data_IF_635239676495
#
_entry.id   IF_635239676495
#
_cell.length_a   1.000
_cell.length_b   1.000
_cell.length_c   1.000
_cell.angle_alpha   90.00
_cell.angle_beta   90.00
_cell.angle_gamma   90.00
#
_symmetry.space_group_name_H-M   'P 1'
#
loop_
_entity.id
_entity.type
_entity.pdbx_description
1 polymer ?
#
# COMPACT_ATOMS: atom_id res chain seq x y z
N UNK A 1 38.37 11.13 22.52
CA UNK A 1 37.35 10.83 21.98
C UNK A 1 36.26 10.69 22.98
N UNK A 2 34.99 11.28 23.37
CA UNK A 2 34.01 11.19 23.80
C UNK A 2 33.29 9.86 23.42
N UNK A 3 32.99 9.35 25.19
CA UNK A 3 32.20 7.55 24.86
C UNK A 3 30.81 8.28 24.48
N UNK A 4 30.67 7.37 23.53
CA UNK A 4 29.04 7.13 22.72
C UNK A 4 27.87 7.56 23.92
N UNK A 5 27.20 8.62 24.44
CA UNK A 5 25.82 8.92 24.71
C UNK A 5 25.52 7.01 25.40
N UNK A 6 24.71 6.63 26.16
CA UNK A 6 24.17 5.81 26.56
C UNK A 6 22.39 6.14 26.03
N UNK A 7 22.32 5.17 25.01
CA UNK A 7 20.98 5.10 24.13
C UNK A 7 19.62 5.23 25.50
N UNK A 8 18.88 6.67 25.08
CA UNK A 8 17.97 5.98 26.35
C UNK A 8 16.86 5.57 25.37
N UNK A 9 16.24 4.65 26.53
CA UNK A 9 15.39 3.37 25.76
C UNK A 9 13.98 4.58 25.50
N UNK A 10 13.81 5.36 26.33
CA UNK A 10 12.62 6.12 26.50
C UNK A 10 12.13 7.17 25.09
N UNK A 11 13.38 7.88 24.38
CA UNK A 11 13.55 8.02 23.03
C UNK A 11 12.70 7.98 22.08
N UNK A 12 12.71 6.23 22.24
CA UNK A 12 12.36 5.69 21.10
C UNK A 12 10.83 6.00 20.56
N UNK A 13 9.73 5.78 21.80
CA UNK A 13 8.43 5.79 21.62
C UNK A 13 7.92 7.43 21.49
N UNK A 14 8.55 8.33 21.51
CA UNK A 14 8.79 9.67 21.28
C UNK A 14 8.61 10.00 19.88
N UNK A 15 9.73 9.14 19.26
CA UNK A 15 10.29 9.47 17.72
C UNK A 15 9.08 8.90 17.02
N UNK A 16 8.89 7.45 17.10
CA UNK A 16 7.96 6.62 16.29
C UNK A 16 6.52 7.40 16.68
N UNK A 17 6.00 8.22 17.44
CA UNK A 17 4.78 8.96 17.80
C UNK A 17 4.98 9.75 16.74
N UNK A 18 6.41 10.82 16.57
CA UNK A 18 6.15 12.05 15.68
C UNK A 18 6.39 11.52 14.50
N UNK A 19 7.07 10.65 13.90
CA UNK A 19 6.87 10.17 13.12
C UNK A 19 5.61 9.86 12.26
N UNK A 20 4.91 9.19 12.76
CA UNK A 20 3.77 8.32 12.67
C UNK A 20 2.37 9.62 12.55
N UNK A 21 2.71 10.52 13.09
CA UNK A 21 1.76 12.10 13.48
C UNK A 21 2.02 12.63 12.19
N UNK A 22 3.40 12.52 11.43
CA UNK A 22 3.94 13.15 10.26
C UNK A 22 3.54 12.34 9.00
N UNK A 23 3.32 11.24 8.90
CA UNK A 23 2.70 10.40 7.93
C UNK A 23 1.49 10.11 7.88
N UNK A 24 0.65 10.16 8.99
CA UNK A 24 -1.07 10.75 8.73
C UNK A 24 -0.91 12.00 8.43
N UNK A 25 -0.37 12.74 8.66
CA UNK A 25 -0.81 14.23 7.86
C UNK A 25 -0.52 14.32 6.75
N UNK A 26 0.46 13.70 6.65
CA UNK A 26 1.28 13.90 5.00
C UNK A 26 -0.08 12.61 4.10
N UNK A 27 -0.78 11.71 4.50
CA UNK A 27 -1.62 11.17 4.20
C UNK A 27 -3.43 11.98 3.51
N UNK A 28 -3.27 12.64 4.95
CA UNK A 28 -4.44 13.29 4.71
C UNK A 28 -4.04 14.44 3.65
N UNK A 29 -3.11 15.12 3.76
CA UNK A 29 -2.88 16.14 2.94
C UNK A 29 -2.94 15.41 1.28
N UNK A 30 -2.25 14.43 1.34
CA UNK A 30 -2.39 13.87 -0.47
C UNK A 30 -3.67 12.95 -0.22
N UNK A 31 -4.81 12.39 0.59
CA UNK A 31 -6.16 12.68 0.52
C UNK A 31 -6.82 13.53 -0.21
N UNK A 32 -6.62 15.24 0.72
CA UNK A 32 -7.08 16.22 0.30
C UNK A 32 -7.20 16.97 -1.59
N UNK A 33 -6.08 16.43 -1.70
CA UNK A 33 -5.24 16.68 -2.91
C UNK A 33 -6.17 15.97 -4.11
N UNK A 34 -5.99 14.60 -3.58
CA UNK A 34 -6.62 13.47 -3.86
C UNK A 34 -8.63 13.75 -4.79
N UNK A 35 -8.90 14.20 -3.57
CA UNK A 35 -10.05 14.52 -3.46
C UNK A 35 -10.78 15.56 -4.02
N UNK A 36 -10.20 16.62 -3.87
CA UNK A 36 -10.20 18.22 -4.41
C UNK A 36 -10.03 17.97 -5.92
N UNK A 37 -8.98 17.29 -6.05
CA UNK A 37 -8.45 17.20 -7.99
C UNK A 37 -9.47 16.26 -8.92
N UNK A 38 -10.14 15.07 -8.08
CA UNK A 38 -10.84 14.00 -8.94
C UNK A 38 -12.59 14.46 -8.33
N UNK A 39 -13.04 15.30 -7.51
CA UNK A 39 -14.11 15.79 -7.18
C UNK A 39 -14.48 14.36 -6.42
N UNK A 40 -15.94 14.73 -6.25
CA UNK A 40 -16.69 13.57 -5.93
C UNK A 40 -17.58 12.82 -7.43
N UNK A 41 -17.54 13.19 -8.40
CA UNK A 41 -17.61 12.68 -9.60
C UNK A 41 -16.94 13.51 -10.44
N UNK A 42 -15.84 13.47 -10.81
CA UNK A 42 -15.29 13.68 -12.15
C UNK A 42 -16.18 13.08 -13.07
N UNK A 43 -17.20 13.31 -13.90
CA UNK A 43 -18.09 13.10 -14.93
C UNK A 43 -18.89 11.59 -15.31
N UNK A 44 -19.65 11.75 -13.94
CA UNK A 44 -20.93 10.94 -14.18
C UNK A 44 -22.06 11.97 -14.70
N UNK A 45 -21.93 11.85 -15.98
CA UNK A 45 -23.20 12.67 -17.04
C UNK A 45 -24.36 12.13 -17.02
N UNK A 46 -25.22 11.90 -16.30
CA UNK A 46 -26.17 10.96 -16.54
C UNK A 46 -27.38 11.89 -17.54
N UNK A 47 -27.36 11.70 -18.72
CA UNK A 47 -28.22 12.65 -19.36
C UNK A 47 -29.32 11.75 -19.36
N UNK A 48 -30.40 12.53 -18.17
CA UNK A 48 -31.71 11.96 -18.00
C UNK A 48 -32.60 12.51 -19.31
N UNK A 49 -33.38 11.76 -19.83
CA UNK A 49 -33.95 11.58 -21.22
C UNK A 49 -35.22 12.39 -20.86
N UNK A 50 -36.24 12.75 -21.64
CA UNK A 50 -37.41 13.72 -21.53
C UNK A 50 -38.24 13.09 -20.48
N UNK A 51 -37.94 11.89 -20.18
CA UNK A 51 -39.11 11.31 -18.61
C UNK A 51 -38.20 11.21 -17.40
N UNK A 52 -39.19 11.75 -16.31
CA UNK A 52 -38.26 11.71 -15.09
C UNK A 52 -37.98 10.57 -14.59
N UNK A 53 -36.48 10.33 -13.78
CA UNK A 53 -36.17 9.48 -13.55
C UNK A 53 -37.14 8.07 -12.46
N UNK A 54 -36.88 6.85 -12.61
CA UNK A 54 -37.90 6.24 -11.82
C UNK A 54 -37.54 6.30 -10.46
N UNK A 55 -37.93 6.64 -9.43
CA UNK A 55 -37.64 6.60 -7.81
C UNK A 55 -36.27 5.38 -7.37
N UNK A 56 -36.96 4.32 -8.42
CA UNK A 56 -35.41 2.85 -8.13
C UNK A 56 -34.38 3.83 -8.71
N UNK A 57 -34.00 4.07 -9.32
CA UNK A 57 -33.02 4.80 -10.81
C UNK A 57 -32.52 5.52 -9.36
N UNK A 58 -32.91 6.47 -8.90
CA UNK A 58 -32.74 7.70 -8.02
C UNK A 58 -31.94 6.76 -6.66
N UNK A 59 -32.68 6.12 -6.20
CA UNK A 59 -32.38 5.51 -4.83
C UNK A 59 -30.98 4.47 -5.33
N UNK A 60 -31.12 4.18 -6.21
CA UNK A 60 -29.32 3.26 -6.40
C UNK A 60 -28.60 4.11 -6.99
N UNK A 61 -28.83 5.31 -7.54
CA UNK A 61 -27.71 6.64 -7.81
C UNK A 61 -27.16 7.08 -7.01
N UNK A 62 -27.97 7.25 -5.90
CA UNK A 62 -27.65 7.48 -4.72
C UNK A 62 -26.64 6.67 -3.21
N UNK A 63 -27.50 5.72 -3.71
CA UNK A 63 -26.42 4.64 -3.37
C UNK A 63 -24.90 4.19 -3.82
N UNK A 64 -24.97 4.70 -5.10
CA UNK A 64 -23.86 4.57 -5.79
C UNK A 64 -22.85 5.72 -5.46
N UNK A 65 -23.07 6.80 -5.24
CA UNK A 65 -22.40 7.69 -5.20
C UNK A 65 -22.23 7.53 -3.73
N UNK A 66 -23.05 7.33 -2.50
CA UNK A 66 -22.55 7.13 -0.99
C UNK A 66 -21.83 6.11 -1.18
N UNK A 67 -21.98 4.93 -1.80
CA UNK A 67 -21.06 4.13 -1.69
C UNK A 67 -19.87 4.30 -2.25
N UNK A 68 -19.54 5.30 -3.41
CA UNK A 68 -18.34 5.45 -3.97
C UNK A 68 -17.55 6.65 -3.10
N UNK A 69 -18.45 7.62 -2.38
CA UNK A 69 -17.64 9.04 -1.85
C UNK A 69 -18.01 8.75 -0.20
N UNK A 70 -18.87 8.23 0.36
CA UNK A 70 -18.68 7.60 1.99
C UNK A 70 -17.54 6.99 2.78
N UNK A 71 -17.11 6.24 2.32
CA UNK A 71 -16.03 5.52 1.89
C UNK A 71 -14.85 6.19 2.43
N UNK A 72 -14.71 7.18 1.24
CA UNK A 72 -13.03 8.07 1.19
C UNK A 72 -13.36 9.40 2.77
N UNK A 73 -14.50 9.60 2.55
CA UNK A 73 -15.48 10.32 3.40
C UNK A 73 -14.51 10.60 4.97
N UNK A 74 -15.66 9.20 5.14
CA UNK A 74 -15.87 8.53 6.59
C UNK A 74 -13.83 7.75 6.94
N UNK A 75 -13.44 6.81 5.95
CA UNK A 75 -11.59 7.02 6.15
C UNK A 75 -11.53 8.23 6.48
N UNK A 76 -11.30 9.27 5.55
CA UNK A 76 -10.74 11.00 6.27
C UNK A 76 -10.78 11.07 7.40
N UNK A 77 -11.98 10.97 7.80
CA UNK A 77 -12.83 11.72 9.10
C UNK A 77 -11.81 10.73 10.03
N UNK A 78 -11.72 9.18 10.21
CA UNK A 78 -11.28 8.45 11.19
C UNK A 78 -10.29 8.63 10.70
N UNK A 79 -9.29 9.21 9.77
CA UNK A 79 -7.76 8.87 9.76
C UNK A 79 -7.67 10.55 10.54
N UNK A 80 -8.20 11.75 10.40
CA UNK A 80 -7.82 12.67 10.88
C UNK A 80 -8.45 12.51 12.48
N UNK A 81 -9.33 12.03 12.92
CA UNK A 81 -9.51 11.67 14.25
C UNK A 81 -8.27 10.75 14.81
N UNK A 82 -7.69 9.90 14.21
CA UNK A 82 -6.14 9.08 14.57
C UNK A 82 -5.07 10.24 14.45
N UNK A 83 -5.36 11.45 13.58
CA UNK A 83 -4.13 12.16 13.62
C UNK A 83 -4.35 13.39 15.18
N UNK A 84 -5.39 13.39 15.33
CA UNK A 84 -5.80 14.37 16.75
C UNK A 84 -5.14 13.60 17.54
N UNK A 85 -6.02 12.45 17.76
CA UNK A 85 -5.68 11.49 19.04
C UNK A 85 -3.99 10.69 18.84
N UNK A 86 -3.13 11.19 18.47
CA UNK A 86 -1.55 10.60 18.05
C UNK A 86 -1.34 10.81 19.55
N UNK A 87 -1.22 11.73 20.23
CA UNK A 87 -0.86 10.95 21.97
C UNK A 87 -1.18 10.17 22.82
N UNK A 88 -2.23 9.54 22.27
CA UNK A 88 -2.86 8.63 22.84
C UNK A 88 -2.85 7.29 21.42
N UNK A 89 -1.15 6.80 21.64
CA UNK A 89 -1.30 5.35 20.74
C UNK A 89 -1.84 4.73 20.65
N UNK A 90 -2.48 3.97 21.28
CA UNK A 90 -3.83 3.07 21.00
C UNK A 90 -4.98 3.17 20.69
N UNK A 91 -5.56 4.48 21.05
CA UNK A 91 -6.52 5.09 20.42
C UNK A 91 -6.40 4.93 19.09
N UNK A 92 -5.02 5.88 18.63
CA UNK A 92 -5.06 6.06 17.12
C UNK A 92 -4.73 5.05 16.19
N UNK A 93 -4.01 4.31 16.95
CA UNK A 93 -3.83 3.22 16.03
C UNK A 93 -5.20 2.44 15.72
N UNK A 94 -6.33 2.48 16.93
CA UNK A 94 -7.30 1.89 15.87
C UNK A 94 -7.92 2.68 14.99
N UNK A 95 -8.38 3.85 15.27
CA UNK A 95 -8.94 4.84 14.26
C UNK A 95 -8.30 4.74 12.93
N UNK A 96 -6.50 4.55 13.42
CA UNK A 96 -5.61 4.88 11.52
C UNK A 96 -6.29 3.10 11.07
N UNK A 97 -6.24 2.12 11.75
CA UNK A 97 -7.15 0.61 11.00
C UNK A 97 -8.66 0.85 10.72
N UNK A 98 -9.20 1.87 11.61
CA UNK A 98 -10.65 1.59 10.46
C UNK A 98 -10.95 2.86 9.91
N UNK A 99 -9.81 3.72 9.28
CA UNK A 99 -9.74 4.64 8.33
C UNK A 99 -9.37 3.64 7.57
N UNK A 100 -8.22 2.87 7.77
CA UNK A 100 -7.50 1.99 6.39
C UNK A 100 -8.69 1.09 5.49
N UNK A 101 -9.27 0.33 7.03
CA UNK A 101 -10.49 -0.68 6.25
C UNK A 101 -11.80 -0.01 5.54
N UNK A 102 -11.95 1.28 5.97
CA UNK A 102 -13.47 1.88 5.74
C UNK A 102 -12.81 2.13 4.21
N UNK A 103 -11.21 2.81 3.98
CA UNK A 103 -10.76 3.61 2.96
C UNK A 103 -10.57 2.60 1.71
N UNK A 104 -9.83 1.18 2.18
CA UNK A 104 -9.33 0.47 0.91
C UNK A 104 -10.49 -0.57 1.01
N UNK A 105 -11.28 -1.13 1.75
CA UNK A 105 -12.04 -2.58 1.97
C UNK A 105 -13.96 -1.99 1.45
N UNK A 106 -13.68 -0.68 1.58
CA UNK A 106 -15.22 0.01 2.06
C UNK A 106 -15.83 0.29 -0.29
N UNK A 107 -15.10 0.84 -0.85
CA UNK A 107 -15.39 0.53 -2.28
C UNK A 107 -15.90 -0.95 -2.29
N UNK A 108 -15.36 -1.95 -1.86
CA UNK A 108 -15.44 -3.52 -2.35
C UNK A 108 -17.00 -3.61 -2.87
N UNK A 109 -18.31 -3.59 -1.52
CA UNK A 109 -19.23 -3.74 -1.41
C UNK A 109 -20.16 -3.01 -2.62
N UNK A 110 -19.67 -2.11 -2.90
CA UNK A 110 -20.64 -1.04 -3.70
C UNK A 110 -20.38 -2.10 -5.99
N UNK A 111 -19.01 -3.52 -5.60
CA UNK A 111 -18.64 -3.68 -6.23
C UNK A 111 -19.31 -5.20 -6.73
N UNK A 112 -20.26 -5.46 -5.87
CA UNK A 112 -20.92 -6.77 -5.50
C UNK A 112 -22.67 -6.32 -6.12
N UNK A 113 -22.51 -5.49 -5.59
CA UNK A 113 -24.29 -4.94 -6.03
C UNK A 113 -24.15 -4.94 -7.87
N UNK A 114 -25.32 -6.04 -7.95
CA UNK A 114 -25.55 -6.38 -9.33
C UNK A 114 -26.79 -5.02 -10.42
N UNK A 115 -25.69 -4.15 -10.12
CA UNK A 115 -26.61 -2.89 -10.91
C UNK A 115 -27.70 -3.12 -11.70
N UNK A 116 -26.84 -4.02 -12.94
CA UNK A 116 -27.48 -4.36 -14.28
C UNK A 116 -28.84 -4.98 -13.72
N UNK A 117 -29.09 -6.08 -13.09
CA UNK A 117 -30.51 -6.50 -12.43
C UNK A 117 -30.87 -5.58 -11.06
N UNK A 118 -30.32 -4.87 -10.70
CA UNK A 118 -30.96 -3.97 -9.78
C UNK A 118 -32.09 -2.84 -10.50
N UNK A 119 -31.69 -2.18 -11.46
CA UNK A 119 -32.31 -1.35 -12.61
C UNK A 119 -32.75 -1.83 -13.82
N UNK A 120 -32.54 -3.10 -13.81
CA UNK A 120 -33.70 -3.96 -15.09
C UNK A 120 -32.97 -2.80 -16.05
N UNK A 121 -31.38 -3.07 -16.57
CA UNK A 121 -31.35 -2.15 -17.68
C UNK A 121 -31.09 -3.16 -18.79
N UNK A 122 -31.29 -2.76 -19.94
CA UNK A 122 -31.14 -3.36 -21.43
C UNK A 122 -30.20 -3.87 -21.46
N UNK A 123 -29.40 -4.95 -22.17
CA UNK A 123 -28.06 -5.45 -22.51
C UNK A 123 -26.89 -4.44 -22.57
N UNK A 124 -27.36 -3.41 -23.74
CA UNK A 124 -26.51 -2.78 -23.84
C UNK A 124 -26.07 -1.38 -22.97
N UNK A 125 -27.40 -1.18 -22.37
CA UNK A 125 -27.06 -0.66 -21.32
C UNK A 125 -26.63 -0.97 -19.63
N UNK A 126 -26.78 -1.95 -19.35
CA UNK A 126 -26.42 -3.14 -18.64
C UNK A 126 -24.30 -3.33 -19.00
N UNK A 127 -24.11 -3.34 -20.18
CA UNK A 127 -22.72 -3.77 -20.79
C UNK A 127 -21.85 -2.35 -20.56
N UNK A 128 -22.49 -1.27 -20.79
CA UNK A 128 -21.99 -0.06 -20.88
C UNK A 128 -21.57 0.37 -19.39
N UNK A 129 -22.69 0.33 -18.32
CA UNK A 129 -22.86 0.97 -16.91
C UNK A 129 -21.96 -0.65 -16.29
N UNK A 130 -21.66 -1.61 -16.37
CA UNK A 130 -20.72 -2.62 -16.21
C UNK A 130 -19.00 -2.02 -16.75
N UNK A 131 -18.90 -1.56 -17.78
CA UNK A 131 -17.83 -1.18 -18.58
C UNK A 131 -17.40 -0.18 -17.40
N UNK A 132 -18.47 1.35 -16.86
CA UNK A 132 -17.62 2.54 -16.18
C UNK A 132 -18.10 2.12 -14.83
N UNK A 133 -18.30 0.82 -14.36
CA UNK A 133 -18.04 0.48 -13.24
C UNK A 133 -16.41 -0.33 -12.75
N UNK A 134 -16.70 -1.37 -14.15
CA UNK A 134 -14.86 -1.16 -14.02
C UNK A 134 -13.96 -0.43 -14.29
N UNK A 135 -13.88 0.66 -14.87
CA UNK A 135 -13.48 1.96 -15.10
C UNK A 135 -13.01 2.79 -13.79
N UNK A 136 -14.49 2.71 -12.65
CA UNK A 136 -14.06 3.04 -11.38
C UNK A 136 -13.79 2.63 -10.70
N UNK A 137 -13.66 0.72 -11.07
CA UNK A 137 -12.70 0.35 -10.24
C UNK A 137 -11.41 0.79 -10.30
N UNK A 138 -10.73 0.29 -11.41
CA UNK A 138 -9.30 0.43 -11.99
C UNK A 138 -8.96 2.04 -11.69
N UNK A 139 -9.44 3.06 -12.02
CA UNK A 139 -9.11 4.53 -11.15
C UNK A 139 -9.21 4.68 -10.14
N UNK A 140 -10.26 4.01 -9.27
CA UNK A 140 -10.60 4.56 -7.59
C UNK A 140 -9.86 3.55 -6.71
N UNK A 141 -9.81 2.27 -6.95
CA UNK A 141 -9.65 1.29 -6.02
C UNK A 141 -8.13 0.89 -6.12
N UNK A 142 -7.94 0.36 -7.49
CA UNK A 142 -6.33 -0.40 -7.98
C UNK A 142 -5.58 0.58 -6.82
N UNK A 143 -5.43 2.06 -7.21
CA UNK A 143 -4.62 2.92 -6.54
C UNK A 143 -4.16 1.90 -5.46
N UNK A 144 -5.40 1.70 -4.32
CA UNK A 144 -5.49 1.91 -3.07
C UNK A 144 -4.78 0.31 -2.95
N UNK A 145 -5.59 -0.62 -3.93
CA UNK A 145 -4.52 -1.97 -3.82
C UNK A 145 -2.98 -2.16 -4.22
N UNK A 146 -2.85 -1.22 -4.66
CA UNK A 146 -1.48 -0.90 -5.92
C UNK A 146 -0.56 -0.68 -4.71
N UNK A 147 -0.91 0.04 -3.68
CA UNK A 147 -0.38 1.19 -2.77
C UNK A 147 0.02 0.21 -1.74
N UNK A 148 -0.67 -1.34 -1.39
CA UNK A 148 -0.55 -1.94 -0.22
C UNK A 148 0.76 -2.66 -0.14
N UNK A 149 1.45 -3.39 -1.09
CA UNK A 149 2.61 -3.86 -1.35
C UNK A 149 3.64 -2.96 -0.96
N UNK A 150 3.83 -1.90 -1.42
CA UNK A 150 5.13 -0.91 -1.84
C UNK A 150 4.75 -0.45 0.08
N UNK A 151 3.05 -0.43 0.83
CA UNK A 151 3.31 0.31 2.06
C UNK A 151 3.54 -0.34 2.98
N UNK A 152 3.52 -1.90 2.73
CA UNK A 152 4.08 -3.18 3.90
C UNK A 152 5.57 -3.00 3.88
N UNK A 153 6.20 -2.96 2.31
CA UNK A 153 7.64 -2.82 1.51
C UNK A 153 8.05 -1.76 2.97
N UNK A 154 7.79 -0.41 3.06
CA UNK A 154 7.43 1.08 3.15
C UNK A 154 8.04 0.83 4.81
N UNK A 155 6.68 -0.05 5.26
CA UNK A 155 6.68 -0.58 7.00
C UNK A 155 7.88 -1.35 7.28
N UNK A 156 8.52 -1.95 6.63
CA UNK A 156 9.49 -2.68 7.11
C UNK A 156 11.16 -1.80 7.44
N UNK A 157 10.69 -1.15 6.00
CA UNK A 157 11.87 0.35 6.58
C UNK A 157 11.71 0.65 7.24
N UNK A 158 10.29 1.47 7.78
CA UNK A 158 10.53 2.23 9.11
C UNK A 158 10.93 1.56 10.04
N UNK A 159 10.23 0.24 10.47
CA UNK A 159 10.68 -0.63 11.42
C UNK A 159 12.26 -1.04 11.42
N UNK A 160 12.70 -0.96 10.51
CA UNK A 160 14.59 -0.96 10.69
C UNK A 160 14.96 0.12 11.34
N UNK A 161 14.70 1.29 11.02
CA UNK A 161 14.91 2.64 11.43
C UNK A 161 14.74 2.57 13.20
N UNK A 162 13.57 2.10 13.42
CA UNK A 162 13.07 2.15 14.93
C UNK A 162 13.55 0.68 15.47
N UNK A 163 14.14 -0.60 15.11
CA UNK A 163 14.14 -1.79 15.80
C UNK A 163 15.84 -2.03 14.58
N UNK A 164 16.78 -1.45 14.17
CA UNK A 164 17.77 -1.89 13.78
C UNK A 164 18.68 -3.45 14.59
N UNK A 165 18.39 -3.37 15.26
CA UNK A 165 18.91 -4.71 16.37
C UNK A 165 17.99 -5.79 15.31
N UNK A 166 16.80 -5.49 15.16
CA UNK A 166 15.89 -7.10 14.93
C UNK A 166 16.13 -7.25 13.11
N UNK A 167 16.12 -8.83 13.07
CA UNK A 167 16.25 -9.08 11.56
C UNK A 167 14.96 -8.87 10.83
N UNK A 168 13.73 -9.07 12.07
CA UNK A 168 12.60 -9.17 11.22
C UNK A 168 12.01 -8.11 10.29
N UNK A 169 12.63 -7.04 9.87
CA UNK A 169 12.46 -5.90 9.01
C UNK A 169 13.03 -6.37 7.64
N UNK A 170 14.25 -7.42 7.53
CA UNK A 170 14.97 -7.42 6.43
C UNK A 170 14.04 -8.80 5.99
N UNK A 171 13.74 -9.95 7.17
CA UNK A 171 12.79 -11.24 6.53
C UNK A 171 11.63 -10.50 6.33
N UNK A 172 10.67 -9.76 6.59
CA UNK A 172 9.93 -9.14 6.01
C UNK A 172 9.77 -8.07 4.82
N UNK A 173 11.10 -7.62 4.52
CA UNK A 173 11.61 -7.39 3.37
C UNK A 173 11.81 -7.88 1.67
N UNK A 174 12.24 -9.21 2.39
CA UNK A 174 12.60 -10.80 1.84
C UNK A 174 10.87 -11.33 1.22
N UNK A 175 9.82 -11.35 2.14
CA UNK A 175 8.95 -12.17 1.32
C UNK A 175 8.06 -10.78 0.65
N UNK A 176 7.91 -9.33 1.12
CA UNK A 176 7.14 -8.46 0.68
C UNK A 176 7.54 -8.19 -0.53
N UNK A 177 8.76 -8.36 -1.32
CA UNK A 177 8.94 -7.21 -2.14
C UNK A 177 9.03 -7.65 -3.37
N UNK A 178 9.39 -9.50 -3.56
CA UNK A 178 9.07 -10.48 -4.71
C UNK A 178 7.25 -10.40 -4.99
N UNK A 179 6.27 -10.22 -3.89
CA UNK A 179 5.16 -9.93 -4.17
C UNK A 179 4.59 -8.32 -4.67
N UNK A 180 5.09 -7.39 -4.07
CA UNK A 180 5.43 -6.29 -4.71
C UNK A 180 5.63 -6.10 -5.99
N UNK A 181 6.63 -6.82 -6.80
CA UNK A 181 7.14 -6.78 -8.24
C UNK A 181 5.98 -7.74 -9.20
N UNK A 182 5.30 -9.36 -8.30
CA UNK A 182 4.44 -9.84 -9.18
C UNK A 182 3.35 -9.08 -8.94
N UNK A 183 2.67 -8.12 -8.20
CA UNK A 183 1.45 -7.17 -8.54
C UNK A 183 1.60 -6.57 -9.25
N UNK A 184 2.80 -5.68 -9.91
CA UNK A 184 3.66 -4.88 -10.73
C UNK A 184 3.39 -5.31 -12.31
N UNK A 185 4.20 -6.68 -11.84
CA UNK A 185 4.24 -7.89 -13.50
C UNK A 185 2.58 -8.20 -13.84
N UNK A 186 1.64 -8.66 -13.09
CA UNK A 186 1.17 -9.14 -13.55
C UNK A 186 -0.36 -7.93 -14.80
N UNK A 187 -0.72 -6.55 -14.16
CA UNK A 187 -0.98 -6.08 -14.78
C UNK A 187 -0.27 -5.70 -15.75
N UNK A 188 0.76 -5.79 -16.39
CA UNK A 188 1.75 -5.58 -17.38
C UNK A 188 1.88 -6.59 -17.90
N UNK A 189 1.51 -8.08 -17.99
CA UNK A 189 1.44 -9.20 -18.85
C UNK A 189 -0.28 -9.03 -19.46
N UNK A 190 -1.09 -8.45 -18.26
CA UNK A 190 -2.85 -8.24 -19.39
C UNK A 190 -2.63 -7.21 -20.29
N UNK A 191 -1.86 -6.01 -19.93
CA UNK A 191 -1.69 -4.83 -20.71
C UNK A 191 -1.18 -5.14 -21.60
N UNK A 192 -0.03 -6.17 -21.94
CA UNK A 192 0.78 -6.78 -22.81
C UNK A 192 0.13 -7.23 -24.05
N UNK A 193 -0.79 -8.13 -23.41
CA UNK A 193 -1.99 -8.73 -24.44
C UNK A 193 -2.45 -7.88 -25.05
N UNK A 194 -3.09 -6.84 -24.33
CA UNK A 194 -4.19 -5.64 -25.11
C UNK A 194 -3.16 -4.71 -26.07
N UNK A 195 -2.48 -4.30 -25.85
CA UNK A 195 -1.47 -3.08 -26.70
C UNK A 195 0.00 -3.00 -26.62
N UNK A 196 0.91 -3.81 -27.42
CA UNK A 196 2.06 -3.53 -27.53
C UNK A 196 2.50 -2.67 -27.80
N UNK A 197 3.10 -1.68 -26.36
CA UNK A 197 3.83 -0.05 -26.42
C UNK A 197 5.02 -0.20 -25.61
N UNK A 198 5.96 0.21 -26.67
CA UNK A 198 7.44 -0.14 -25.67
C UNK A 198 7.19 0.86 -24.28
N UNK A 199 6.78 2.04 -24.32
CA UNK A 199 6.38 2.88 -23.49
C UNK A 199 5.85 2.13 -22.01
N UNK A 200 4.57 1.56 -22.29
CA UNK A 200 4.13 1.30 -21.37
C UNK A 200 4.80 -0.19 -20.92
N UNK A 201 5.65 -1.11 -21.74
CA UNK A 201 6.66 -1.91 -20.84
C UNK A 201 8.06 -1.00 -20.41
N UNK A 202 8.20 -0.19 -20.46
CA UNK A 202 9.43 0.79 -19.88
C UNK A 202 8.84 1.12 -18.96
N UNK A 203 8.14 1.91 -18.69
CA UNK A 203 7.29 2.22 -17.37
C UNK A 203 7.02 1.59 -16.42
N UNK A 204 6.17 0.08 -16.85
CA UNK A 204 5.70 -0.70 -15.43
C UNK A 204 6.71 -1.50 -15.60
N UNK A 205 7.79 -1.41 -16.15
CA UNK A 205 9.47 -2.94 -15.59
C UNK A 205 9.68 -1.31 -15.19
N UNK A 206 10.21 -0.44 -14.78
CA UNK A 206 10.12 1.12 -14.00
C UNK A 206 9.91 0.52 -12.62
N UNK A 207 8.48 0.55 -12.17
CA UNK A 207 7.97 0.73 -11.31
C UNK A 207 8.22 -0.76 -11.10
N UNK A 208 8.06 -2.06 -11.41
CA UNK A 208 8.09 -3.35 -11.10
C UNK A 208 9.52 -3.62 -10.42
N UNK A 209 10.76 -2.90 -11.03
CA UNK A 209 11.94 -2.73 -10.05
C UNK A 209 12.33 -2.15 -9.12
N UNK A 210 11.41 -1.39 -8.86
CA UNK A 210 11.03 -0.46 -7.79
C UNK A 210 11.24 -1.03 -6.47
N UNK A 211 11.07 -2.21 -6.62
CA UNK A 211 10.16 -2.92 -5.12
C UNK A 211 12.07 -3.56 -5.20
N UNK A 212 12.98 -3.91 -6.33
CA UNK A 212 13.67 -4.95 -6.39
C UNK A 212 14.51 -4.47 -5.99
N UNK A 213 15.31 -2.86 -5.45
CA UNK A 213 15.84 -2.25 -4.43
C UNK A 213 16.31 -2.73 -2.91
N UNK A 214 15.37 -2.54 -2.42
CA UNK A 214 15.32 -3.42 -1.12
C UNK A 214 15.74 -4.95 -1.04
N UNK A 215 15.19 -6.01 -2.34
CA UNK A 215 15.87 -6.99 -2.20
C UNK A 215 17.54 -7.27 -2.88
N UNK A 216 18.14 -5.96 -3.60
CA UNK A 216 19.40 -6.15 -3.52
C UNK A 216 20.10 -5.52 -2.25
N UNK A 217 19.01 -4.76 -1.57
CA UNK A 217 20.00 -4.61 0.28
C UNK A 217 19.60 -5.82 0.74
N UNK A 218 19.11 -6.69 0.71
CA UNK A 218 18.37 -7.99 1.92
C UNK A 218 19.76 -7.96 2.65
N UNK A 219 20.68 -8.66 1.80
CA UNK A 219 22.31 -8.91 2.77
C UNK A 219 22.58 -7.73 4.21
N UNK A 220 22.18 -6.69 3.89
CA UNK A 220 22.46 -5.37 5.04
C UNK A 220 21.01 -5.41 6.09
N UNK A 221 19.95 -5.69 5.06
CA UNK A 221 18.83 -5.79 6.17
C UNK A 221 18.90 -6.74 6.73
N UNK A 222 19.58 -7.99 6.66
CA UNK A 222 19.18 -9.03 7.62
C UNK A 222 20.48 -8.86 8.82
N UNK A 223 21.72 -8.16 8.43
CA UNK A 223 22.42 -7.63 9.59
C UNK A 223 22.18 -7.03 10.48
N UNK A 224 22.49 -6.41 12.21
CA UNK A 224 22.62 -5.69 13.05
C UNK A 224 23.39 -4.55 12.95
N UNK A 225 22.46 -3.45 12.32
CA UNK A 225 22.48 -2.06 12.05
C UNK A 225 22.93 -1.17 13.06
N UNK A 226 23.95 0.01 13.05
CA UNK A 226 23.93 0.78 14.23
C UNK A 226 22.34 1.70 13.83
N UNK A 227 21.98 2.39 14.48
CA UNK A 227 20.78 3.63 14.22
C UNK A 227 21.24 4.20 12.65
N UNK A 228 22.42 5.23 12.72
CA UNK A 228 22.86 5.36 11.85
C UNK A 228 23.04 4.88 9.93
N UNK A 229 23.44 3.56 10.39
CA UNK A 229 23.51 2.78 9.41
C UNK A 229 22.40 2.06 8.72
N UNK A 230 21.33 2.20 9.58
CA UNK A 230 19.97 1.93 9.20
C UNK A 230 19.64 2.90 8.62
N UNK A 231 19.63 4.22 9.30
CA UNK A 231 19.33 5.32 8.51
C UNK A 231 19.78 5.72 6.97
N UNK A 232 20.49 5.66 7.39
CA UNK A 232 21.46 5.78 5.86
C UNK A 232 21.09 4.89 4.82
N UNK A 233 20.84 3.36 4.93
CA UNK A 233 20.59 2.25 4.14
C UNK A 233 19.14 2.86 3.90
N UNK A 234 17.89 2.88 4.84
CA UNK A 234 17.04 3.06 4.33
C UNK A 234 16.75 4.58 3.42
N UNK A 235 17.77 5.53 4.01
CA UNK A 235 17.47 6.58 2.88
C UNK A 235 18.01 6.27 1.35
N UNK A 236 18.92 5.47 1.17
CA UNK A 236 19.85 4.80 0.04
C UNK A 236 18.62 3.97 -0.76
N UNK A 237 17.83 3.36 -0.06
CA UNK A 237 16.90 2.34 -0.78
C UNK A 237 15.63 3.62 -1.46
N UNK A 238 15.02 4.20 -0.26
CA UNK A 238 13.63 4.91 -0.67
C UNK A 238 14.25 6.00 -1.52
N UNK A 239 15.72 6.33 -2.10
CA UNK A 239 15.93 7.08 -3.14
C UNK A 239 16.07 6.50 -4.41
N UNK A 240 16.35 5.57 -4.43
CA UNK A 240 16.94 4.36 -5.53
C UNK A 240 15.07 3.86 -5.98
N UNK A 241 14.46 3.60 -5.02
CA UNK A 241 12.48 3.33 -5.41
C UNK A 241 11.94 4.78 -5.22
N UNK A 242 12.14 5.78 -5.08
CA UNK A 242 11.60 6.64 -5.53
C UNK A 242 12.01 7.05 -7.04
N UNK A 243 13.18 7.24 -7.27
CA UNK A 243 13.55 7.44 -8.78
C UNK A 243 13.06 6.30 -9.83
N UNK A 244 12.91 5.34 -9.62
CA UNK A 244 12.53 4.55 -10.30
C UNK A 244 10.88 4.53 -10.52
N UNK A 245 9.83 4.92 -9.17
CA UNK A 245 8.78 4.67 -8.95
C UNK A 245 7.95 5.96 -10.42
N UNK A 246 8.72 7.09 -9.99
CA UNK A 246 8.48 8.72 -10.50
C UNK A 246 8.60 8.63 -11.67
N UNK A 247 9.96 8.00 -12.02
CA UNK A 247 10.82 8.09 -13.78
C UNK A 247 9.60 7.10 -14.22
N UNK A 248 9.02 5.82 -13.86
CA UNK A 248 8.31 4.67 -14.17
C UNK A 248 6.87 5.13 -14.53
N UNK A 249 6.22 6.09 -13.11
CA UNK A 249 5.20 6.99 -13.26
C UNK A 249 4.80 8.01 -14.32
N UNK A 250 6.00 8.49 -14.39
CA UNK A 250 5.73 9.20 -15.70
C UNK A 250 5.84 9.13 -16.63
N UNK A 251 6.40 8.13 -17.44
CA UNK A 251 6.78 7.78 -18.61
C UNK A 251 4.90 6.92 -19.19
N UNK A 252 4.37 6.40 -17.64
CA UNK A 252 2.77 5.65 -18.11
C UNK A 252 1.98 6.89 -18.08
N UNK A 253 2.26 8.06 -17.65
CA UNK A 253 1.31 9.24 -17.38
C UNK A 253 1.26 9.76 -18.70
N UNK A 254 2.97 9.85 -19.28
CA UNK A 254 2.69 10.11 -20.74
C UNK A 254 2.31 9.46 -21.85
N UNK A 255 2.32 8.21 -22.04
CA UNK A 255 1.71 6.72 -22.51
C UNK A 255 0.59 6.94 -22.72
N UNK A 256 -0.60 6.95 -21.31
CA UNK A 256 -2.18 7.47 -20.94
C UNK A 256 -2.02 8.77 -22.06
N UNK A 257 -1.86 9.64 -21.84
CA UNK A 257 -1.86 10.92 -22.44
C UNK A 257 -1.92 10.39 -23.98
N UNK A 258 -1.41 10.27 -24.30
CA UNK A 258 -0.94 10.02 -26.16
C UNK A 258 -1.81 8.48 -26.73
N UNK A 259 -2.06 7.95 -25.85
CA UNK A 259 -2.75 6.43 -26.48
C UNK A 259 -4.78 6.80 -26.85
N UNK A 260 -4.47 6.32 -27.91
CA UNK A 260 -6.31 6.72 -28.27
C UNK A 260 -7.17 6.13 -27.50
N UNK A 261 -7.00 4.55 -27.62
CA UNK A 261 -8.39 3.54 -26.89
C UNK A 261 -8.55 4.19 -25.21
N UNK A 262 -7.30 4.29 -24.78
CA UNK A 262 -6.71 4.74 -23.52
C UNK A 262 -7.49 6.38 -22.99
N UNK A 263 -7.57 7.72 -24.14
CA UNK A 263 -7.92 8.16 -23.88
C UNK A 263 -9.04 8.54 -23.65
N UNK A 264 -9.83 7.74 -24.55
CA UNK A 264 -11.37 7.20 -24.82
C UNK A 264 -12.04 7.19 -23.46
N UNK A 265 -10.89 5.54 -22.76
CA UNK A 265 -11.25 4.91 -21.50
C UNK A 265 -11.21 5.70 -20.32
N UNK A 266 -10.04 6.62 -20.73
CA UNK A 266 -9.42 7.53 -19.06
C UNK A 266 -10.06 9.26 -19.15
N UNK A 267 -9.75 9.62 -20.09
CA UNK A 267 -10.43 10.65 -20.40
C UNK A 267 -8.90 11.52 -20.72
N UNK A 268 -9.42 12.95 -21.12
CA UNK A 268 -8.03 13.54 -20.79
C UNK A 268 -7.30 13.38 -19.89
N UNK A 269 -6.37 12.59 -19.86
CA UNK A 269 -5.01 12.45 -18.56
C UNK A 269 -4.33 13.93 -18.53
N UNK A 270 -5.40 14.75 -18.32
CA UNK A 270 -4.56 16.16 -17.65
C UNK A 270 -3.84 16.42 -16.53
N UNK A 271 -2.72 16.97 -16.11
CA UNK A 271 -1.92 16.91 -15.07
C UNK A 271 -2.54 17.01 -14.29
N UNK A 272 -3.33 17.68 -13.62
CA UNK A 272 -4.58 17.34 -12.54
C UNK A 272 -4.69 15.88 -12.15
N UNK A 273 -5.63 15.54 -13.58
CA UNK A 273 -5.84 14.10 -13.21
C UNK A 273 -4.65 13.07 -12.43
N UNK A 274 -3.79 13.59 -13.38
CA UNK A 274 -2.12 12.41 -13.03
C UNK A 274 -2.31 12.85 -11.51
N UNK A 275 -1.83 14.01 -11.16
CA UNK A 275 -1.52 14.77 -10.09
C UNK A 275 -2.38 14.27 -8.45
N UNK A 276 -3.86 13.60 -9.13
CA UNK A 276 -4.87 13.24 -7.90
C UNK A 276 -4.64 11.87 -7.80
N UNK A 277 -4.75 11.45 -8.82
CA UNK A 277 -4.22 10.15 -8.93
C UNK A 277 -2.74 9.15 -8.29
N UNK A 278 -1.97 10.06 -8.33
CA UNK A 278 -0.61 10.18 -7.96
C UNK A 278 -0.78 9.99 -6.20
N UNK A 279 -1.19 11.46 -5.98
CA UNK A 279 -1.91 11.88 -4.61
C UNK A 279 -2.49 10.65 -3.82
N UNK A 280 -3.72 10.05 -4.52
CA UNK A 280 -4.78 9.36 -4.10
C UNK A 280 -3.58 7.62 -3.73
N UNK A 281 -2.49 7.60 -4.88
CA UNK A 281 -1.93 6.15 -4.48
C UNK A 281 -0.93 6.54 -2.87
N UNK A 282 -0.14 7.77 -3.17
CA UNK A 282 0.89 7.96 -1.74
C UNK A 282 -0.01 8.39 -0.31
N UNK A 283 -1.60 8.90 -0.34
CA UNK A 283 -2.31 8.77 0.38
C UNK A 283 -2.61 7.71 1.21
N UNK A 284 -2.61 6.31 0.21
CA UNK A 284 -3.46 4.98 0.08
C UNK A 284 -1.71 4.30 1.10
N UNK A 285 -0.86 4.43 0.17
CA UNK A 285 0.29 3.99 0.44
C UNK A 285 0.96 4.32 2.03
N UNK A 286 0.76 5.56 2.07
CA UNK A 286 1.88 5.92 3.57
C UNK A 286 0.08 5.66 5.31
N UNK A 287 -0.80 5.77 5.30
CA UNK A 287 -1.94 5.16 5.56
C UNK A 287 -1.70 3.92 5.88
N UNK A 288 -1.29 2.88 4.48
CA UNK A 288 -1.30 1.30 5.01
C UNK A 288 0.39 1.46 5.62
N UNK A 289 1.37 1.96 5.25
CA UNK A 289 2.19 2.03 5.99
C UNK A 289 2.20 2.59 7.10
N UNK A 290 1.22 3.36 7.96
CA UNK A 290 1.30 3.34 9.24
C UNK A 290 0.64 2.12 9.97
N UNK A 291 -0.40 2.14 9.21
CA UNK A 291 -1.34 0.80 9.90
C UNK A 291 -0.12 -0.80 10.07
N UNK A 292 0.19 -0.98 8.98
CA UNK A 292 1.31 -2.02 9.09
C UNK A 292 2.42 -1.78 9.88
N UNK A 293 2.73 -0.83 9.91
CA UNK A 293 3.91 -0.75 11.47
C UNK A 293 3.87 -0.76 12.04
N UNK A 294 2.01 -0.17 12.87
CA UNK A 294 1.82 -0.45 13.94
C UNK A 294 1.16 -1.99 14.41
N UNK A 295 0.95 -2.70 13.47
CA UNK A 295 0.44 -4.37 13.48
C UNK A 295 1.54 -4.75 13.60
N UNK A 296 2.81 -4.89 12.80
CA UNK A 296 4.49 -5.18 13.25
C UNK A 296 4.83 -5.35 14.07
N UNK A 297 4.45 -3.59 14.72
CA UNK A 297 5.32 -3.54 16.37
C UNK A 297 4.20 -4.53 16.87
N UNK A 298 2.94 -4.42 17.02
CA UNK A 298 2.93 -5.55 17.67
C UNK A 298 2.42 -6.45 18.05
N UNK A 299 2.63 -7.35 16.81
CA UNK A 299 3.11 -8.57 17.10
C UNK A 299 4.41 -9.07 17.42
N UNK A 300 5.54 -8.53 17.12
CA UNK A 300 7.05 -8.16 17.34
C UNK A 300 6.69 -8.13 18.96
N UNK A 301 6.65 -7.00 19.49
CA UNK A 301 6.46 -7.31 20.78
C UNK A 301 5.19 -8.43 21.74
N UNK A 302 4.29 -8.79 21.44
CA UNK A 302 3.65 -10.11 21.71
C UNK A 302 4.57 -11.44 21.52
N UNK A 303 5.18 -11.79 20.47
CA UNK A 303 6.26 -13.02 20.27
C UNK A 303 7.42 -12.54 20.96
N UNK A 304 7.64 -11.09 21.65
CA UNK A 304 8.62 -11.28 22.76
C UNK A 304 8.39 -11.59 24.44
N UNK A 305 6.73 -10.92 24.55
CA UNK A 305 6.27 -11.81 25.75
C UNK A 305 5.91 -12.99 25.60
N UNK A 306 5.68 -13.48 24.39
CA UNK A 306 5.59 -14.74 24.53
C UNK A 306 6.96 -15.67 24.53
N UNK A 307 8.27 -15.04 23.94
CA UNK A 307 9.42 -15.64 24.22
C UNK A 307 9.61 -15.58 25.24
N UNK A 308 9.95 -14.58 26.29
CA UNK A 308 9.58 -14.23 27.51
C UNK A 308 8.88 -15.27 28.73
N UNK A 309 7.75 -15.94 28.00
CA UNK A 309 7.01 -16.23 29.21
C UNK A 309 7.20 -17.89 28.84
N UNK A 310 8.11 -18.53 27.95
CA UNK A 310 7.98 -19.93 27.57
C UNK A 310 9.59 -20.02 27.99
N UNK A 311 10.37 -18.82 28.40
CA UNK A 311 11.60 -19.11 28.67
C UNK A 311 12.15 -19.50 29.89
N UNK A 312 12.77 -20.38 29.81
CA UNK A 312 12.75 -21.25 31.18
C UNK A 312 11.77 -22.74 31.50
N UNK A 313 11.09 -22.78 30.54
CA UNK A 313 9.98 -23.67 30.71
C UNK A 313 9.92 -24.75 29.57
N UNK A 314 9.89 -26.21 30.03
CA UNK A 314 9.76 -27.50 29.21
C UNK A 314 9.11 -27.47 28.23
N UNK A 315 7.92 -26.26 27.43
CA UNK A 315 7.18 -26.63 26.15
C UNK A 315 8.23 -25.31 25.68
N UNK A 316 8.91 -24.40 26.11
CA UNK A 316 9.91 -23.27 25.31
C UNK A 316 11.39 -23.89 24.75
N UNK A 317 11.84 -25.26 25.82
CA UNK A 317 13.07 -26.04 25.50
C UNK A 317 12.40 -26.68 24.34
N UNK A 318 11.40 -27.22 24.25
CA UNK A 318 10.64 -28.12 23.38
C UNK A 318 10.33 -27.28 22.12
N UNK A 319 9.81 -26.34 22.04
CA UNK A 319 10.10 -25.27 20.90
C UNK A 319 11.27 -25.28 20.22
N UNK A 320 12.50 -24.78 21.27
CA UNK A 320 13.79 -24.34 21.00
C UNK A 320 14.03 -25.72 20.14
N UNK A 321 14.19 -26.67 20.99
CA UNK A 321 15.25 -28.22 19.98
C UNK A 321 14.09 -27.79 18.99
N UNK A 322 12.87 -28.10 18.64
CA UNK A 322 12.17 -28.42 17.24
C UNK A 322 12.90 -27.07 16.20
N UNK A 323 12.77 -26.12 16.43
CA UNK A 323 13.20 -25.29 15.69
C UNK A 323 14.90 -25.16 15.48
N UNK A 324 15.86 -25.87 16.04
CA UNK A 324 16.93 -26.21 16.28
C UNK A 324 17.24 -27.37 15.19
N UNK A 325 16.00 -28.28 15.14
CA UNK A 325 16.18 -29.48 14.01
C UNK A 325 15.60 -29.23 12.72
N UNK A 326 14.56 -28.10 12.86
CA UNK A 326 14.36 -27.78 11.90
C UNK A 326 15.42 -26.90 10.36
N UNK A 327 16.26 -26.02 11.70
CA UNK A 327 16.98 -25.26 10.72
C UNK A 327 18.57 -25.99 10.84
N UNK A 328 18.84 -27.32 11.17
CA UNK A 328 19.76 -28.00 10.87
C UNK A 328 19.15 -28.97 9.54
N UNK A 329 18.13 -29.11 9.27
CA UNK A 329 17.34 -30.21 8.16
C UNK A 329 17.29 -28.84 6.85
N UNK A 330 17.12 -27.60 7.22
CA UNK A 330 17.31 -26.77 6.20
C UNK A 330 19.00 -26.16 5.61
N UNK A 331 19.94 -26.39 6.76
CA UNK A 331 21.05 -26.22 5.95
C UNK A 331 21.28 -27.05 4.79
N UNK A 332 22.07 -26.28 3.91
CA UNK A 332 22.52 -27.25 2.20
C UNK A 332 23.29 -28.04 3.25
N UNK A 333 23.89 -29.24 2.46
CA UNK A 333 24.37 -30.33 2.89
C UNK A 333 25.93 -29.51 2.80
N UNK A 334 27.13 -29.78 3.13
CA UNK A 334 28.76 -29.58 2.77
C UNK A 334 28.62 -29.94 1.67
N UNK A 335 29.15 -29.18 0.79
CA UNK A 335 29.62 -29.21 -0.23
C UNK A 335 30.38 -29.88 -0.55
N UNK A 336 30.07 -31.58 -1.10
CA UNK A 336 31.28 -32.59 -0.75
C UNK A 336 32.62 -32.31 -1.55
N UNK A 337 33.65 -32.47 -0.57
CA UNK A 337 35.23 -32.38 -1.21
C UNK A 337 34.94 -32.80 -2.80
N UNK A 338 36.13 -31.34 -3.53
CA UNK A 338 35.96 -31.47 -4.79
C UNK A 338 36.10 -33.19 -5.81
N UNK A 339 35.53 -33.25 -6.47
CA UNK A 339 36.05 -34.83 -6.72
C UNK A 339 37.21 -34.88 -8.01
N UNK A 340 38.09 -35.25 -7.38
CA UNK A 340 39.59 -35.24 -7.61
C UNK A 340 40.22 -36.41 -8.94
#
# INVERSE_FOLDING_TARGET
MTAPEPHRPDAAPHEYAAWRRRTLAAALAAFAVAFVVHGTMAEVRIEFGAEPPSPWLVLGLVAVAVGALAPGLAGGSLALAALVSWRRLRRSCRLARGAWVVWVLGPLPVLLVPVSTVFNLDPADALRTSTHQVRYLLLVTAPAFFALLPGALKAALVLLRFLPESRAPGLITLLAAPACVAAYLIPMGVLAQVAFHTELYAGLLLLSCSPVVPLLAVPWLLRRNTPEQAARLVRAIGLGQTALSVTGAVVLARWVGEHPVLREWVGHASPAWVLGVAAKALASKWLTTVVVTDALVAVLHREREAARSLAGTVAGETLARRLDALGEALRPAPAGPPAT
#
